data_IF_352853735255
#
_entry.id   IF_352853735255
#
_cell.length_a   1.000
_cell.length_b   1.000
_cell.length_c   1.000
_cell.angle_alpha   90.00
_cell.angle_beta   90.00
_cell.angle_gamma   90.00
#
_symmetry.space_group_name_H-M   'P 1'
#
loop_
_entity.id
_entity.type
_entity.pdbx_description
1 polymer ?
#
# COMPACT_ATOMS: atom_id res chain seq x y z
N UNK A 1 58.79 18.25 -2.16
CA UNK A 1 58.60 17.78 -1.38
C UNK A 1 57.24 17.39 -1.78
N UNK A 2 56.81 16.23 -1.51
CA UNK A 2 55.34 15.54 -1.60
C UNK A 2 54.59 16.44 -3.03
N UNK A 3 54.42 15.72 -3.91
CA UNK A 3 53.12 14.96 -4.27
C UNK A 3 51.80 14.95 -3.68
N UNK A 4 50.95 16.35 -3.90
CA UNK A 4 49.82 16.52 -3.54
C UNK A 4 48.49 15.51 -4.24
N UNK A 5 48.12 14.30 -3.75
CA UNK A 5 47.59 13.14 -4.61
C UNK A 5 45.89 13.87 -4.79
N UNK A 6 45.63 14.16 -6.00
CA UNK A 6 44.22 14.48 -6.15
C UNK A 6 43.24 12.91 -5.99
N UNK A 7 43.09 12.29 -5.39
CA UNK A 7 42.50 11.37 -4.76
C UNK A 7 41.31 11.75 -5.29
N UNK A 8 40.57 11.39 -6.27
CA UNK A 8 39.26 11.63 -7.36
C UNK A 8 38.19 10.16 -6.66
N UNK A 9 37.79 10.78 -5.56
CA UNK A 9 36.76 9.54 -4.75
C UNK A 9 35.62 9.69 -6.23
N UNK A 10 36.10 8.71 -7.07
CA UNK A 10 35.24 7.48 -7.77
C UNK A 10 34.52 6.65 -6.45
N UNK A 11 34.01 7.48 -6.04
CA UNK A 11 32.42 6.45 -5.29
C UNK A 11 31.18 6.79 -6.16
N UNK A 12 31.69 5.52 -6.98
CA UNK A 12 30.39 4.57 -7.58
C UNK A 12 29.29 4.55 -6.19
N UNK A 13 28.59 5.71 -6.63
CA UNK A 13 27.35 5.53 -5.87
C UNK A 13 26.39 4.69 -7.04
N UNK A 14 26.33 3.67 -6.39
CA UNK A 14 25.14 2.77 -7.20
C UNK A 14 24.10 2.70 -6.92
N UNK A 15 23.56 3.42 -7.26
CA UNK A 15 21.56 4.52 -7.51
C UNK A 15 21.55 3.09 -7.80
N UNK A 16 21.52 2.17 -6.80
CA UNK A 16 20.16 1.35 -6.74
C UNK A 16 19.02 2.24 -7.12
N UNK A 17 18.23 2.34 -8.13
CA UNK A 17 17.07 2.79 -8.29
C UNK A 17 15.99 2.13 -7.87
N UNK A 18 14.97 3.25 -7.30
CA UNK A 18 13.78 2.18 -6.67
C UNK A 18 13.60 1.77 -7.48
N UNK A 19 12.25 1.05 -7.88
CA UNK A 19 11.31 -0.04 -8.38
C UNK A 19 10.31 0.44 -9.13
N UNK A 20 9.84 1.70 -8.14
CA UNK A 20 9.53 2.97 -9.13
C UNK A 20 10.13 4.53 -8.57
N UNK A 21 10.17 5.27 -9.66
CA UNK A 21 10.71 6.55 -8.85
C UNK A 21 9.34 7.35 -8.63
N UNK A 22 9.91 8.72 -7.78
CA UNK A 22 8.50 9.45 -7.02
C UNK A 22 7.55 9.60 -7.88
N UNK A 23 8.00 9.68 -9.40
CA UNK A 23 6.23 10.04 -10.25
C UNK A 23 5.58 8.79 -10.76
N UNK A 24 6.57 7.93 -10.60
CA UNK A 24 5.66 6.69 -11.15
C UNK A 24 5.26 6.06 -9.88
N UNK A 25 5.82 6.20 -8.66
CA UNK A 25 5.24 5.69 -7.22
C UNK A 25 3.22 6.48 -6.94
N UNK A 26 3.36 8.00 -7.69
CA UNK A 26 2.07 8.77 -7.52
C UNK A 26 1.41 8.54 -8.28
N UNK A 27 2.10 7.81 -9.84
CA UNK A 27 0.82 7.70 -11.06
C UNK A 27 0.52 6.09 -10.71
N UNK A 28 0.94 5.43 -9.95
CA UNK A 28 0.41 3.90 -9.70
C UNK A 28 -0.92 4.52 -8.71
N UNK A 29 -0.66 5.30 -7.22
CA UNK A 29 -1.47 5.28 -6.61
C UNK A 29 -3.03 6.26 -7.23
N UNK A 30 -2.27 7.20 -8.25
CA UNK A 30 -3.50 7.90 -9.24
C UNK A 30 -4.22 6.59 -9.82
N UNK A 31 -3.65 6.02 -10.38
CA UNK A 31 -4.15 4.93 -10.72
C UNK A 31 -5.27 3.83 -10.26
N UNK A 32 -4.50 3.78 -9.20
CA UNK A 32 -5.63 2.76 -7.95
C UNK A 32 -6.88 3.93 -7.96
N UNK A 33 -6.51 4.61 -7.48
CA UNK A 33 -7.79 5.44 -7.14
C UNK A 33 -8.72 5.67 -8.39
N UNK A 34 -8.52 5.89 -9.75
CA UNK A 34 -8.73 6.01 -10.71
C UNK A 34 -9.82 4.49 -10.68
N UNK A 35 -8.97 3.74 -10.64
CA UNK A 35 -10.08 2.33 -10.64
C UNK A 35 -10.76 2.10 -10.07
N UNK A 36 -10.55 2.29 -8.64
CA UNK A 36 -11.35 2.34 -7.18
C UNK A 36 -13.00 2.75 -7.60
N UNK A 37 -12.96 3.89 -8.29
CA UNK A 37 -14.08 4.26 -9.02
C UNK A 37 -14.81 3.44 -9.70
N UNK A 38 -14.21 2.97 -10.34
CA UNK A 38 -14.76 2.00 -11.28
C UNK A 38 -15.24 0.42 -11.21
N UNK A 39 -14.30 -0.19 -10.57
CA UNK A 39 -14.84 -1.88 -10.47
C UNK A 39 -14.18 -2.08 -8.78
N UNK A 40 -13.37 -1.44 -8.12
CA UNK A 40 -13.48 -2.26 -6.32
C UNK A 40 -13.87 -1.23 -5.07
N UNK A 41 -14.45 -0.54 -5.80
CA UNK A 41 -15.60 0.13 -4.72
C UNK A 41 -16.83 -0.34 -4.58
N UNK A 42 -16.92 -1.67 -4.73
CA UNK A 42 -17.98 -2.67 -4.99
C UNK A 42 -17.70 -3.38 -4.24
N UNK A 43 -18.29 -3.40 -2.78
CA UNK A 43 -18.36 -4.13 -1.32
C UNK A 43 -19.11 -3.56 0.00
N UNK A 44 -19.05 -3.87 0.97
CA UNK A 44 -18.95 -3.67 1.72
C UNK A 44 -18.18 -2.74 2.26
N UNK A 45 -17.22 -2.26 2.17
CA UNK A 45 -16.39 -1.42 2.42
C UNK A 45 -15.69 -0.51 1.31
N UNK A 46 -15.67 1.14 1.81
CA UNK A 46 -15.04 1.76 0.93
C UNK A 46 -13.46 2.03 1.18
N UNK A 47 -12.48 2.10 0.13
CA UNK A 47 -11.25 1.86 0.23
C UNK A 47 -10.24 3.01 0.04
N UNK A 48 -9.46 3.38 0.67
CA UNK A 48 -8.67 4.97 0.52
C UNK A 48 -7.39 4.50 0.55
N UNK A 49 -6.36 4.60 -0.18
CA UNK A 49 -4.99 4.88 0.07
C UNK A 49 -4.00 6.03 0.11
N UNK A 50 -2.93 6.17 0.09
CA UNK A 50 -1.93 6.75 0.42
C UNK A 50 -1.03 6.86 -0.91
N UNK A 51 -0.31 7.88 -1.11
CA UNK A 51 1.09 7.97 -2.07
C UNK A 51 1.99 6.15 -2.16
N UNK A 52 2.18 5.89 -2.56
CA UNK A 52 3.17 4.60 -2.85
C UNK A 52 4.31 4.76 -2.55
N UNK A 53 5.30 4.62 -1.89
CA UNK A 53 6.55 4.68 -1.49
C UNK A 53 7.44 3.06 -1.62
N UNK A 54 8.28 3.50 -2.79
CA UNK A 54 9.26 2.35 -2.77
C UNK A 54 10.25 3.03 -2.76
N UNK A 55 11.26 1.60 -1.90
CA UNK A 55 12.70 1.65 -1.89
C UNK A 55 13.17 0.45 -2.27
N UNK A 56 14.49 0.59 -3.39
CA UNK A 56 15.30 -0.29 -4.05
C UNK A 56 13.69 -1.25 -4.78
N UNK A 57 14.11 -2.66 -4.59
CA UNK A 57 12.77 -3.61 -5.07
C UNK A 57 11.89 -3.93 -4.23
N UNK A 58 11.20 -2.89 -3.10
CA UNK A 58 9.79 -3.04 -1.93
C UNK A 58 9.31 -1.75 -2.16
N UNK A 59 8.12 -1.81 -2.31
CA UNK A 59 7.22 -0.84 -1.96
C UNK A 59 6.13 -0.99 -0.95
N UNK A 60 5.61 0.00 -0.67
CA UNK A 60 4.74 -0.01 0.76
C UNK A 60 3.29 0.71 0.51
N UNK A 61 2.16 0.53 0.41
CA UNK A 61 0.86 1.30 0.51
C UNK A 61 0.99 1.42 2.28
N UNK A 62 -0.26 2.79 2.16
CA UNK A 62 -0.69 3.09 3.63
C UNK A 62 -2.16 2.85 2.98
N UNK A 63 -3.09 1.98 3.34
CA UNK A 63 -4.72 1.90 3.28
C UNK A 63 -5.25 2.17 4.18
N UNK A 64 -7.13 2.61 3.98
CA UNK A 64 -7.86 2.42 4.75
C UNK A 64 -9.13 1.92 4.07
N UNK A 65 -9.82 1.43 4.98
CA UNK A 65 -11.23 0.71 4.65
C UNK A 65 -11.99 1.71 5.31
N UNK A 66 -13.59 2.08 5.13
CA UNK A 66 -14.37 2.28 6.07
C UNK A 66 -15.77 1.88 5.55
N UNK A 67 -16.18 1.32 6.92
CA UNK A 67 -17.62 0.79 7.06
C UNK A 67 -18.72 2.33 7.48
N UNK A 68 -20.08 1.69 6.94
CA UNK A 68 -20.97 2.61 7.38
C UNK A 68 -21.98 1.62 8.70
N UNK A 69 -21.23 2.49 9.96
CA UNK A 69 -22.28 1.94 10.87
C UNK A 69 -23.75 1.86 10.46
N UNK A 70 -23.79 2.93 9.93
CA UNK A 70 -25.31 3.65 9.77
C UNK A 70 -26.45 2.46 8.43
N UNK A 71 -25.51 2.27 8.13
CA UNK A 71 -26.06 0.98 6.92
C UNK A 71 -26.22 -0.49 7.46
N UNK A 72 -25.83 -0.84 8.99
CA UNK A 72 -25.13 -2.17 9.82
C UNK A 72 -24.16 -2.71 9.32
N UNK A 73 -23.05 -2.13 8.35
CA UNK A 73 -21.64 -2.52 7.85
C UNK A 73 -20.70 -2.42 9.62
N UNK A 74 -20.64 -3.27 10.24
CA UNK A 74 -19.38 -3.13 10.61
C UNK A 74 -17.78 -4.34 10.67
N UNK A 75 -17.05 -3.80 11.20
CA UNK A 75 -15.69 -4.75 10.72
C UNK A 75 -15.70 -5.40 12.17
N UNK A 76 -15.63 -7.22 11.68
CA UNK A 76 -15.10 -8.08 12.75
C UNK A 76 -14.29 -7.98 14.06
N UNK A 77 -14.88 -8.80 14.77
CA UNK A 77 -13.95 -8.14 16.21
C UNK A 77 -12.36 -9.11 16.04
N UNK A 78 -12.12 -9.87 14.97
CA UNK A 78 -11.46 -10.69 14.64
C UNK A 78 -10.03 -9.40 13.59
N UNK A 79 -10.73 -8.56 13.42
CA UNK A 79 -9.63 -7.28 12.91
C UNK A 79 -9.51 -6.74 14.01
N UNK A 80 -10.51 -5.98 15.32
CA UNK A 80 -9.66 -5.72 16.25
C UNK A 80 -8.37 -6.24 17.13
N UNK A 81 -8.32 -7.84 16.79
CA UNK A 81 -7.58 -8.56 17.92
C UNK A 81 -6.09 -8.42 16.92
N UNK A 82 -6.36 -8.39 15.42
CA UNK A 82 -5.26 -8.35 14.86
C UNK A 82 -5.10 -6.56 14.86
N UNK A 83 -5.24 -5.54 15.67
CA UNK A 83 -4.56 -4.32 15.77
C UNK A 83 -2.93 -4.57 16.05
N UNK A 84 -2.53 -3.91 15.26
CA UNK A 84 -0.74 -3.48 15.40
C UNK A 84 0.27 -5.00 15.28
N UNK A 85 -0.47 -6.35 14.42
CA UNK A 85 -0.02 -7.54 14.12
C UNK A 85 0.34 -6.94 12.53
N UNK A 86 1.03 -8.16 12.25
CA UNK A 86 1.37 -8.34 10.95
C UNK A 86 1.05 -9.97 10.37
N UNK A 87 0.55 -10.18 8.80
CA UNK A 87 0.00 -11.62 8.19
C UNK A 87 1.13 -11.34 7.27
N UNK A 88 1.41 -12.58 6.66
CA UNK A 88 2.17 -12.67 5.44
C UNK A 88 1.41 -13.48 4.58
N UNK A 89 1.03 -13.10 3.40
CA UNK A 89 0.44 -13.85 2.84
C UNK A 89 1.16 -13.85 0.83
N UNK A 90 2.11 -15.31 0.82
CA UNK A 90 2.87 -15.17 -0.37
C UNK A 90 4.18 -14.62 -0.28
N UNK A 91 4.73 -13.71 -0.35
CA UNK A 91 5.63 -12.60 0.00
C UNK A 91 5.46 -11.23 0.46
N UNK A 92 4.25 -10.88 0.62
CA UNK A 92 3.37 -9.07 1.13
C UNK A 92 2.95 -9.58 2.42
N UNK A 93 3.68 -8.03 2.67
CA UNK A 93 3.02 -7.96 4.74
C UNK A 93 2.26 -7.21 4.60
N UNK A 94 1.20 -7.41 5.28
CA UNK A 94 0.04 -6.79 6.20
C UNK A 94 0.31 -6.20 7.12
N UNK A 95 0.64 -5.14 7.52
CA UNK A 95 0.06 -4.71 9.13
C UNK A 95 -0.89 -3.55 9.32
N UNK A 96 -1.88 -4.65 10.29
CA UNK A 96 -2.67 -3.89 10.46
C UNK A 96 -2.89 -2.81 11.72
N UNK A 97 -2.95 -1.27 11.78
CA UNK A 97 -3.00 -0.70 12.69
C UNK A 97 -4.30 -0.45 13.63
N UNK A 98 -5.11 -0.56 13.43
CA UNK A 98 -6.36 -1.10 13.73
C UNK A 98 -7.76 -0.48 13.72
N UNK A 99 -9.03 -0.02 14.51
CA UNK A 99 -9.56 0.44 14.03
C UNK A 99 -10.31 1.54 14.80
N UNK A 100 -10.54 2.33 14.08
CA UNK A 100 -10.69 3.70 15.15
C UNK A 100 -12.23 3.79 14.46
N UNK A 101 -13.42 4.60 15.65
CA UNK A 101 -14.76 4.67 15.27
C UNK A 101 -14.83 6.54 15.53
N UNK A 102 -15.40 6.79 14.57
CA UNK A 102 -15.63 8.06 14.04
C UNK A 102 -16.95 8.61 13.34
N UNK A 103 -17.52 10.23 13.60
CA UNK A 103 -18.32 10.25 13.35
C UNK A 103 -18.33 12.03 12.93
N UNK A 104 -19.40 12.07 11.42
CA UNK A 104 -18.85 13.42 10.63
C UNK A 104 -20.75 13.77 10.45
N UNK A 105 -20.73 14.88 10.68
CA UNK A 105 -21.84 15.49 10.54
C UNK A 105 -22.93 15.10 9.07
N UNK A 106 -21.94 15.02 8.44
CA UNK A 106 -22.83 14.50 6.86
C UNK A 106 -22.64 13.28 6.41
N UNK A 107 -21.81 12.45 7.23
CA UNK A 107 -21.55 10.78 6.65
C UNK A 107 -22.20 10.17 7.50
N UNK A 108 -22.49 10.46 8.73
CA UNK A 108 -23.06 9.72 10.25
C UNK A 108 -22.13 8.98 10.71
N UNK A 109 -22.05 8.04 11.45
CA UNK A 109 -21.03 7.05 11.60
C UNK A 109 -20.53 5.96 10.98
N UNK A 110 -18.82 6.10 11.04
CA UNK A 110 -18.27 5.32 10.24
C UNK A 110 -16.78 4.58 11.43
N UNK A 111 -16.65 3.27 10.60
CA UNK A 111 -15.34 2.51 11.51
C UNK A 111 -14.72 2.82 10.32
N UNK A 112 -13.17 3.28 10.61
CA UNK A 112 -12.07 3.10 9.67
C UNK A 112 -11.05 2.40 10.77
N UNK A 113 -11.10 1.42 9.35
CA UNK A 113 -9.92 -0.05 10.24
C UNK A 113 -8.73 0.39 8.68
N UNK A 114 -7.51 1.04 9.45
CA UNK A 114 -6.15 1.04 8.71
C UNK A 114 -5.25 -0.36 8.65
N UNK A 115 -4.72 -0.44 7.39
CA UNK A 115 -3.42 -1.03 7.11
C UNK A 115 -2.20 -1.04 6.03
N UNK A 116 -0.95 -1.38 6.40
CA UNK A 116 -0.23 -1.17 5.39
C UNK A 116 0.26 -2.67 4.64
N UNK A 117 0.17 -2.08 3.64
CA UNK A 117 0.55 -3.62 2.09
C UNK A 117 2.32 -2.96 2.29
N UNK A 118 2.81 -4.00 2.61
CA UNK A 118 3.93 -4.03 2.02
C UNK A 118 4.69 -5.20 0.85
N UNK A 119 5.32 -5.45 -0.42
CA UNK A 119 5.52 -5.77 -1.78
C UNK A 119 6.69 -5.54 -1.51
N UNK A 120 7.17 -6.92 -0.67
CA UNK A 120 9.01 -6.88 -0.87
C UNK A 120 9.09 -7.68 -2.42
N UNK A 121 10.73 -7.72 -2.71
CA UNK A 121 11.91 -8.39 -3.68
C UNK A 121 10.33 -8.29 -5.28
N UNK A 122 10.18 -7.28 -4.99
CA UNK A 122 9.85 -6.53 -6.57
C UNK A 122 10.73 -7.34 -7.88
N UNK A 123 10.15 -7.44 -9.09
CA UNK A 123 10.88 -8.07 -9.99
C UNK A 123 11.87 -7.02 -10.56
N UNK A 124 12.96 -7.03 -10.54
CA UNK A 124 14.38 -6.12 -10.79
C UNK A 124 14.65 -5.96 -12.29
N UNK A 125 13.79 -6.98 -13.35
CA UNK A 125 14.05 -6.52 -14.55
C UNK A 125 13.32 -5.70 -14.89
N UNK A 126 13.99 -5.09 -16.37
CA UNK A 126 13.55 -3.67 -17.37
C UNK A 126 11.66 -4.14 -17.15
N UNK A 127 10.77 -3.51 -16.98
CA UNK A 127 9.53 -3.50 -16.95
C UNK A 127 8.98 -1.43 -17.72
N UNK A 128 8.31 -1.88 -17.84
CA UNK A 128 7.33 -0.33 -18.41
C UNK A 128 7.11 0.07 -17.51
N UNK A 129 6.08 1.16 -17.27
CA UNK A 129 5.43 1.99 -16.28
C UNK A 129 4.10 1.26 -16.04
N UNK A 130 3.56 0.72 -17.49
CA UNK A 130 2.17 0.07 -17.29
C UNK A 130 2.15 -1.45 -17.00
N UNK A 131 3.50 -1.98 -16.92
CA UNK A 131 3.84 -3.87 -16.70
C UNK A 131 3.77 -3.48 -15.02
N UNK A 132 4.31 -2.11 -14.37
CA UNK A 132 4.63 -2.27 -13.45
C UNK A 132 3.43 -1.60 -12.49
N UNK A 133 2.33 -0.93 -13.27
CA UNK A 133 1.03 -0.50 -13.06
C UNK A 133 0.17 -1.76 -12.58
N UNK A 134 0.62 -2.55 -13.63
CA UNK A 134 -0.65 -3.96 -13.72
C UNK A 134 -0.06 -4.85 -12.42
N UNK A 135 0.78 -5.05 -12.38
CA UNK A 135 2.32 -6.38 -11.42
C UNK A 135 1.29 -5.89 -10.11
N UNK A 136 1.57 -3.92 -9.57
CA UNK A 136 1.41 -3.66 -8.67
C UNK A 136 -0.08 -3.69 -7.99
N UNK A 137 -1.13 -3.53 -8.83
CA UNK A 137 -2.23 -3.57 -9.05
C UNK A 137 -2.96 -5.20 -8.69
N UNK A 138 -2.18 -5.72 -8.93
CA UNK A 138 -2.64 -7.37 -8.93
C UNK A 138 -2.41 -7.50 -7.50
N UNK A 139 -1.07 -7.49 -7.12
CA UNK A 139 -0.39 -7.24 -5.42
C UNK A 139 -1.09 -6.83 -4.73
N UNK A 140 -1.63 -5.55 -4.66
CA UNK A 140 -2.61 -4.50 -3.86
C UNK A 140 -4.42 -6.04 -3.39
N UNK A 141 -4.75 -6.18 -4.66
CA UNK A 141 -5.94 -6.34 -4.97
C UNK A 141 -6.19 -8.00 -4.36
N UNK A 142 -5.12 -8.97 -4.55
CA UNK A 142 -5.09 -10.03 -4.58
C UNK A 142 -4.54 -10.77 -3.25
N UNK A 143 -3.42 -9.57 -2.51
CA UNK A 143 -2.14 -10.15 -1.63
C UNK A 143 -2.83 -9.81 -0.39
N UNK A 144 -3.37 -8.30 -0.32
CA UNK A 144 -3.52 -6.88 0.43
C UNK A 144 -4.99 -7.01 0.84
N UNK A 145 -5.96 -6.52 -0.27
CA UNK A 145 -7.24 -6.37 -0.05
C UNK A 145 -7.88 -7.33 -0.08
N UNK A 146 -7.57 -8.49 -0.22
CA UNK A 146 -8.73 -9.54 -0.22
C UNK A 146 -8.13 -10.15 0.96
N UNK A 147 -7.28 -10.29 1.22
CA UNK A 147 -6.78 -11.09 3.16
C UNK A 147 -7.29 -9.90 3.96
N UNK A 148 -7.39 -8.83 3.47
CA UNK A 148 -7.68 -7.47 4.72
C UNK A 148 -9.59 -7.87 4.62
N UNK A 149 -10.43 -8.23 3.61
CA UNK A 149 -11.80 -8.42 4.07
C UNK A 149 -11.96 -10.18 4.16
N UNK A 150 -10.71 -11.04 3.85
CA UNK A 150 -10.89 -12.00 4.69
C UNK A 150 -10.84 -11.92 6.53
N UNK A 151 -10.30 -11.24 6.98
CA UNK A 151 -10.49 -10.87 8.24
C UNK A 151 -11.49 -9.52 8.99
N UNK A 152 -11.55 -8.76 7.74
CA UNK A 152 -12.83 -7.88 8.10
C UNK A 152 -14.25 -8.43 8.26
N UNK A 153 -14.59 -9.56 7.93
CA UNK A 153 -15.66 -10.32 8.26
C UNK A 153 -15.87 -11.17 8.79
#
# INVERSE_FOLDING_TARGET
MKLVLTLFLTLSVSANSDFLSPSEAKSVSDYMYDICMDTYCGGDFLYFNDVMKCHENTCEIEMSAHAYIEEGVTFSDKLSELSNSSVTLNQTVIKYKGIDTDSDEERGKFQNASFTCLMPNLPTKSMTLYEKQELIYDLIVFECVNAFENEAY
#
